data_IF_923095608401
#
_entry.id   IF_923095608401
#
_cell.length_a   1.000
_cell.length_b   1.000
_cell.length_c   1.000
_cell.angle_alpha   90.00
_cell.angle_beta   90.00
_cell.angle_gamma   90.00
#
_symmetry.space_group_name_H-M   'P 1'
#
loop_
_entity.id
_entity.type
_entity.pdbx_description
1 polymer ?
#
# COMPACT_ATOMS: atom_id res chain seq x y z
N UNK A 1 -6.75 27.30 -73.59
CA UNK A 1 -8.35 26.74 -72.82
C UNK A 1 -7.92 26.27 -71.51
N UNK A 2 -7.83 26.78 -70.43
CA UNK A 2 -6.85 26.27 -69.01
C UNK A 2 -7.85 25.53 -68.10
N UNK A 3 -7.50 24.40 -67.81
CA UNK A 3 -8.00 24.06 -66.68
C UNK A 3 -7.47 23.79 -65.55
N UNK A 4 -7.87 24.69 -64.55
CA UNK A 4 -7.14 25.04 -62.97
C UNK A 4 -7.91 23.61 -62.32
N UNK A 5 -7.05 22.99 -62.16
CA UNK A 5 -6.93 21.43 -60.67
C UNK A 5 -6.73 22.38 -59.70
N UNK A 6 -7.69 22.92 -58.62
CA UNK A 6 -7.79 23.16 -57.17
C UNK A 6 -7.00 21.83 -56.32
N UNK A 7 -6.08 21.91 -55.94
CA UNK A 7 -5.29 21.05 -54.88
C UNK A 7 -5.84 21.70 -53.63
N UNK A 8 -6.83 20.49 -52.93
CA UNK A 8 -6.99 20.51 -51.41
C UNK A 8 -6.21 20.06 -50.65
N UNK A 9 -5.58 21.33 -49.80
CA UNK A 9 -4.91 20.51 -48.92
C UNK A 9 -5.49 19.98 -47.77
N UNK A 10 -5.72 18.47 -47.56
CA UNK A 10 -6.51 18.68 -46.44
C UNK A 10 -5.54 18.32 -44.97
N UNK A 11 -5.18 19.21 -44.28
CA UNK A 11 -4.78 19.29 -43.06
C UNK A 11 -5.12 18.32 -42.16
N UNK A 12 -4.49 17.28 -42.08
CA UNK A 12 -3.81 16.02 -41.72
C UNK A 12 -3.87 16.22 -39.75
N UNK A 13 -5.01 16.49 -39.18
CA UNK A 13 -5.12 16.88 -37.58
C UNK A 13 -4.65 15.83 -37.14
N UNK A 14 -3.54 15.74 -36.40
CA UNK A 14 -2.62 14.93 -35.89
C UNK A 14 -3.19 15.08 -34.69
N UNK A 15 -3.58 13.82 -34.47
CA UNK A 15 -4.49 13.72 -33.25
C UNK A 15 -3.47 13.44 -32.47
N UNK A 16 -2.64 14.00 -31.67
CA UNK A 16 -1.75 13.85 -30.43
C UNK A 16 -2.64 12.91 -29.38
N UNK A 17 -2.08 11.61 -29.42
CA UNK A 17 -2.67 10.58 -28.44
C UNK A 17 -2.34 11.61 -27.49
N UNK A 18 -3.23 11.80 -26.36
CA UNK A 18 -3.04 12.29 -24.94
C UNK A 18 -2.77 10.86 -24.10
N UNK A 19 -1.02 11.55 -23.98
CA UNK A 19 -0.21 10.23 -22.97
C UNK A 19 -1.09 10.21 -21.95
N UNK A 20 -1.11 9.23 -21.74
CA UNK A 20 -1.90 9.05 -19.61
C UNK A 20 -1.24 9.49 -19.01
N UNK A 21 -1.53 10.25 -17.88
CA UNK A 21 -0.60 10.66 -16.67
C UNK A 21 0.22 9.65 -16.04
N UNK A 22 1.13 10.02 -16.15
CA UNK A 22 2.57 9.81 -14.98
C UNK A 22 2.21 8.87 -14.22
N UNK A 23 2.23 7.86 -13.94
CA UNK A 23 2.05 7.09 -12.31
C UNK A 23 2.85 6.93 -11.48
N UNK A 24 3.21 7.99 -10.66
CA UNK A 24 4.40 8.33 -9.48
C UNK A 24 4.49 6.98 -8.32
N UNK A 25 4.49 5.63 -8.61
CA UNK A 25 4.15 5.22 -7.45
C UNK A 25 5.12 4.74 -6.31
N UNK A 26 4.82 5.88 -5.38
CA UNK A 26 5.33 6.31 -4.18
C UNK A 26 5.64 5.20 -2.56
N UNK A 27 6.32 4.81 -2.88
CA UNK A 27 6.40 4.02 -1.29
C UNK A 27 7.19 4.91 -0.14
N UNK A 28 7.65 4.27 1.11
CA UNK A 28 8.00 4.72 2.51
C UNK A 28 9.37 5.49 2.05
N UNK A 29 10.37 3.76 1.53
CA UNK A 29 11.39 3.49 1.53
C UNK A 29 12.12 2.94 2.85
N UNK A 30 12.94 2.12 2.60
CA UNK A 30 13.35 0.95 3.06
C UNK A 30 14.68 0.72 3.47
N UNK A 31 15.76 0.43 3.90
CA UNK A 31 16.94 0.11 4.17
C UNK A 31 17.34 -1.24 3.67
N UNK A 32 16.12 -2.06 4.00
CA UNK A 32 15.90 -3.81 3.53
C UNK A 32 16.43 -3.93 1.92
N UNK A 33 17.21 -4.62 1.35
CA UNK A 33 17.60 -4.84 0.38
C UNK A 33 16.85 -5.98 -0.54
N UNK A 34 15.92 -6.95 0.98
CA UNK A 34 15.15 -7.62 0.23
C UNK A 34 13.55 -6.67 -0.09
N UNK A 35 13.09 -5.80 1.23
CA UNK A 35 12.46 -4.83 0.93
C UNK A 35 11.50 -4.05 0.18
N UNK A 36 13.21 -3.57 -0.40
CA UNK A 36 13.63 -2.91 -1.81
C UNK A 36 12.85 -3.74 -3.11
N UNK A 37 13.59 -5.00 -3.15
CA UNK A 37 13.23 -5.95 -4.16
C UNK A 37 11.92 -5.92 -4.44
N UNK A 38 10.82 -6.42 -3.07
CA UNK A 38 10.04 -6.81 -3.58
C UNK A 38 9.01 -5.78 -3.67
N UNK A 39 9.29 -4.13 -3.11
CA UNK A 39 8.52 -2.89 -3.73
C UNK A 39 8.96 -3.04 -5.27
N UNK A 40 9.93 -2.82 -5.95
CA UNK A 40 10.55 -2.76 -7.14
C UNK A 40 9.54 -3.61 -8.11
N UNK A 41 9.43 -5.46 -7.50
CA UNK A 41 8.68 -6.21 -8.23
C UNK A 41 7.24 -5.82 -8.50
N UNK A 42 6.83 -5.03 -7.07
CA UNK A 42 5.35 -4.20 -7.63
C UNK A 42 5.05 -3.16 -8.54
N UNK A 43 6.34 -2.35 -8.81
CA UNK A 43 6.35 -1.09 -9.72
C UNK A 43 6.37 -2.13 -10.93
N UNK A 44 6.96 -2.96 -11.13
CA UNK A 44 7.45 -3.74 -12.65
C UNK A 44 5.71 -4.71 -12.31
N UNK A 45 5.18 -5.12 -11.70
CA UNK A 45 3.47 -5.80 -11.90
C UNK A 45 2.76 -4.43 -12.38
N UNK A 46 2.72 -3.32 -11.96
CA UNK A 46 2.13 -2.14 -11.90
C UNK A 46 2.36 -2.03 -13.49
N UNK A 47 3.19 -1.74 -13.93
CA UNK A 47 3.82 -1.68 -15.28
C UNK A 47 3.75 -2.52 -16.15
N UNK A 48 3.49 -3.68 -15.84
CA UNK A 48 2.98 -5.34 -16.77
C UNK A 48 1.71 -5.33 -16.88
N UNK A 49 0.73 -5.03 -15.65
CA UNK A 49 -0.41 -4.62 -16.37
C UNK A 49 -1.37 -3.88 -17.00
N UNK A 50 -0.24 -3.00 -17.39
CA UNK A 50 -0.88 -1.73 -18.13
C UNK A 50 0.63 -1.29 -19.38
N UNK A 51 0.53 -1.83 -20.05
CA UNK A 51 1.68 -1.85 -21.03
C UNK A 51 1.77 -0.37 -21.29
N UNK A 52 2.61 0.54 -21.82
CA UNK A 52 2.64 2.09 -22.01
C UNK A 52 2.44 2.93 -21.17
N UNK A 53 1.72 2.86 -19.61
CA UNK A 53 2.14 3.51 -18.81
C UNK A 53 3.18 4.02 -18.28
N UNK A 54 3.89 4.83 -17.75
CA UNK A 54 5.02 5.66 -17.39
C UNK A 54 4.84 5.70 -15.95
N UNK A 55 5.48 4.37 -15.34
CA UNK A 55 5.48 4.11 -14.23
C UNK A 55 6.98 4.13 -13.56
N UNK A 56 7.06 5.88 -12.47
CA UNK A 56 8.16 5.94 -11.82
C UNK A 56 8.19 6.04 -10.48
N UNK A 57 9.57 5.38 -9.81
CA UNK A 57 9.67 5.68 -8.70
C UNK A 57 9.82 6.60 -7.50
N UNK A 58 8.68 7.01 -6.71
CA UNK A 58 9.40 7.40 -5.45
C UNK A 58 9.46 7.49 -3.97
N UNK A 59 9.89 8.02 -3.36
CA UNK A 59 10.00 8.01 -1.84
C UNK A 59 9.71 9.06 -0.94
N UNK A 60 8.90 8.92 0.21
CA UNK A 60 8.94 9.55 1.40
C UNK A 60 9.98 10.13 2.45
N UNK A 61 10.86 8.90 2.35
CA UNK A 61 11.84 8.82 2.84
C UNK A 61 12.78 7.45 2.67
N UNK A 62 13.88 7.45 3.29
CA UNK A 62 14.76 6.56 3.73
C UNK A 62 15.78 6.47 1.99
N UNK A 63 15.18 6.32 1.08
CA UNK A 63 15.80 6.28 -0.31
C UNK A 63 15.31 7.13 -1.37
N UNK A 64 16.28 7.02 -2.37
CA UNK A 64 15.78 8.22 -3.60
C UNK A 64 15.40 7.49 -4.87
N UNK A 65 14.97 8.20 -5.88
CA UNK A 65 14.68 9.65 -5.76
C UNK A 65 13.68 9.89 -4.60
N UNK A 66 13.37 11.15 -3.92
CA UNK A 66 12.70 11.63 -3.01
C UNK A 66 11.05 11.88 -4.39
N UNK A 67 10.36 12.10 -3.54
CA UNK A 67 8.83 12.43 -4.27
C UNK A 67 8.65 13.95 -4.64
N UNK A 68 9.77 15.02 -3.67
CA UNK A 68 9.43 16.37 -4.30
C UNK A 68 10.27 16.45 -5.63
N UNK A 69 11.56 16.04 -5.53
CA UNK A 69 12.39 15.69 -6.89
C UNK A 69 11.79 15.18 -8.12
N UNK A 70 10.97 13.91 -8.04
CA UNK A 70 10.35 13.12 -9.19
C UNK A 70 9.46 14.10 -9.54
N UNK A 71 8.61 15.19 -9.06
CA UNK A 71 7.52 15.75 -8.97
C UNK A 71 8.05 16.89 -9.84
N UNK A 72 9.08 17.70 -8.96
CA UNK A 72 9.37 18.90 -9.87
C UNK A 72 10.13 18.64 -11.15
N UNK A 73 11.00 17.33 -11.40
CA UNK A 73 11.60 16.72 -12.42
C UNK A 73 10.71 16.48 -14.02
N UNK A 74 9.41 16.61 -13.51
CA UNK A 74 8.74 16.09 -14.77
C UNK A 74 8.21 17.29 -15.83
N UNK A 75 8.51 16.42 -16.99
CA UNK A 75 8.35 17.67 -18.05
C UNK A 75 7.51 18.75 -18.40
N UNK A 76 7.63 19.39 -18.77
CA UNK A 76 6.65 20.57 -19.09
C UNK A 76 5.49 20.08 -19.63
N UNK A 77 4.11 20.63 -18.88
CA UNK A 77 2.84 20.26 -20.21
C UNK A 77 2.61 18.47 -19.60
N UNK A 78 3.03 17.66 -18.80
CA UNK A 78 3.07 16.45 -18.37
C UNK A 78 2.10 16.90 -16.68
N UNK A 79 1.32 15.36 -16.60
CA UNK A 79 0.67 15.72 -15.71
C UNK A 79 0.69 13.89 -15.17
N UNK A 80 0.66 14.31 -13.58
CA UNK A 80 0.76 12.69 -12.96
C UNK A 80 -0.02 12.55 -11.76
N UNK A 81 0.27 11.16 -11.51
CA UNK A 81 -0.94 10.64 -10.52
C UNK A 81 0.01 10.18 -9.06
N UNK A 82 0.47 10.69 -7.95
CA UNK A 82 0.79 9.76 -7.24
C UNK A 82 0.17 8.87 -6.28
N UNK A 83 0.25 7.63 -6.46
CA UNK A 83 0.15 6.49 -6.03
C UNK A 83 0.82 6.19 -4.70
N UNK A 84 0.31 6.04 -3.54
CA UNK A 84 0.64 5.74 -1.95
C UNK A 84 0.47 4.23 -2.48
N UNK A 85 2.16 3.57 -2.59
CA UNK A 85 1.93 2.61 -2.09
C UNK A 85 2.81 2.20 -0.57
N UNK A 86 1.26 2.76 0.08
CA UNK A 86 1.03 2.88 1.50
C UNK A 86 0.02 1.89 1.98
N UNK A 87 0.01 1.24 2.87
CA UNK A 87 -1.40 0.36 3.44
C UNK A 87 -2.39 1.62 4.03
N UNK A 88 -2.13 2.40 4.99
CA UNK A 88 -2.82 3.76 5.32
C UNK A 88 -2.94 4.60 5.02
N UNK A 89 -4.15 5.33 5.78
CA UNK A 89 -3.47 6.97 5.71
C UNK A 89 -3.14 7.51 6.51
N UNK A 90 -1.79 7.82 6.85
CA UNK A 90 -1.14 8.32 8.13
C UNK A 90 -0.27 10.01 6.96
N UNK A 91 0.75 10.25 8.34
CA UNK A 91 0.96 11.52 7.94
C UNK A 91 1.72 11.77 6.86
N UNK A 92 2.53 10.85 6.15
CA UNK A 92 3.26 10.43 4.95
C UNK A 92 2.20 11.39 3.46
N UNK A 93 0.73 10.40 3.99
CA UNK A 93 -0.18 10.88 2.49
C UNK A 93 -0.46 12.59 2.68
N UNK A 94 -0.95 11.99 4.10
CA UNK A 94 -1.36 13.92 4.44
C UNK A 94 -0.60 15.26 4.31
N UNK A 95 1.05 14.49 4.61
CA UNK A 95 1.37 16.08 4.74
C UNK A 95 2.76 16.18 3.16
N UNK A 96 3.46 14.86 3.21
CA UNK A 96 4.33 14.63 2.24
C UNK A 96 3.97 15.05 0.63
N UNK A 97 3.02 13.98 1.03
CA UNK A 97 2.27 13.96 -0.62
C UNK A 97 1.49 14.88 -0.98
N UNK A 98 0.48 15.34 -0.20
CA UNK A 98 -0.27 16.68 -0.39
C UNK A 98 0.83 17.80 -0.86
N UNK A 99 1.65 17.88 0.10
CA UNK A 99 2.61 18.81 -0.31
C UNK A 99 3.74 18.91 -1.87
N UNK A 100 3.87 17.61 -2.21
CA UNK A 100 4.20 17.69 -3.22
C UNK A 100 3.41 17.71 -4.52
N UNK A 101 2.09 17.00 -4.58
CA UNK A 101 1.41 17.31 -5.70
C UNK A 101 0.59 19.01 -5.42
N UNK A 102 1.03 19.60 -4.72
CA UNK A 102 0.50 20.98 -4.62
C UNK A 102 1.63 22.37 -5.01
N UNK A 103 3.04 21.58 -5.07
CA UNK A 103 3.92 22.16 -5.87
C UNK A 103 4.12 22.09 -7.03
N UNK A 104 3.06 21.44 -8.04
CA UNK A 104 2.85 21.20 -9.64
C UNK A 104 1.38 20.93 -9.53
N UNK A 105 1.36 22.20 -10.28
CA UNK A 105 0.00 22.11 -11.15
C UNK A 105 -0.23 20.46 -12.15
N UNK A 106 -1.39 20.48 -12.08
CA UNK A 106 -1.57 18.39 -13.24
C UNK A 106 -1.16 17.38 -12.26
N UNK A 107 -0.43 17.50 -11.05
CA UNK A 107 -0.20 16.50 -10.00
C UNK A 107 -1.15 16.00 -9.17
N UNK A 108 -1.83 15.23 -8.70
CA UNK A 108 -2.49 14.33 -8.34
C UNK A 108 -2.37 13.17 -7.39
N UNK A 109 -2.92 13.72 -6.10
CA UNK A 109 -3.02 12.10 -5.26
C UNK A 109 -3.76 11.51 -5.20
N UNK A 110 -3.26 10.50 -5.05
CA UNK A 110 -4.37 8.85 -5.02
C UNK A 110 -4.68 8.30 -3.62
N UNK A 111 -5.61 7.33 -3.33
CA UNK A 111 -6.11 7.08 -1.92
C UNK A 111 -4.78 5.94 -2.02
N UNK A 112 -4.24 5.90 -0.68
CA UNK A 112 -3.77 4.64 -0.72
C UNK A 112 -3.74 3.30 -1.09
N UNK A 113 -3.10 2.19 -0.82
CA UNK A 113 -3.24 1.12 -0.81
C UNK A 113 -4.90 0.51 -0.41
N UNK A 114 -4.45 0.81 1.25
CA UNK A 114 -5.66 -0.01 2.15
C UNK A 114 -6.18 1.46 2.59
N UNK A 115 -7.17 1.62 3.55
CA UNK A 115 -8.04 -0.54 3.47
C UNK A 115 -8.21 -0.81 2.17
N UNK A 116 -8.91 -1.93 2.08
CA UNK A 116 -9.02 -3.09 0.92
C UNK A 116 -9.60 -4.34 1.32
N UNK A 117 -10.69 -4.70 0.77
CA UNK A 117 -11.19 -6.15 1.06
C UNK A 117 -10.41 -7.35 0.59
N UNK A 118 -9.54 -6.83 -0.40
CA UNK A 118 -8.80 -7.93 -0.65
C UNK A 118 -7.54 -8.64 -0.27
N UNK A 119 -7.19 -7.32 0.69
CA UNK A 119 -6.02 -6.74 1.49
C UNK A 119 -6.07 -8.26 2.91
N UNK A 120 -7.48 -7.77 2.98
CA UNK A 120 -7.73 -8.84 4.19
C UNK A 120 -8.39 -9.90 4.03
N UNK A 121 -8.35 -10.65 2.82
CA UNK A 121 -8.28 -11.92 1.78
C UNK A 121 -6.85 -11.97 1.30
N UNK A 122 -5.92 -11.22 1.13
CA UNK A 122 -4.53 -11.72 1.45
C UNK A 122 -4.08 -12.26 2.66
N UNK A 123 -4.48 -11.42 3.86
CA UNK A 123 -4.00 -11.64 5.04
C UNK A 123 -4.35 -13.07 5.56
N UNK A 124 -6.21 -13.33 5.09
CA UNK A 124 -6.76 -14.63 5.18
C UNK A 124 -5.45 -15.82 4.73
N UNK A 125 -4.92 -15.65 3.54
CA UNK A 125 -4.19 -16.60 2.78
C UNK A 125 -3.16 -16.84 3.39
N UNK A 126 -1.92 -15.59 4.06
CA UNK A 126 -1.03 -15.13 4.91
C UNK A 126 -1.16 -16.46 5.98
N UNK A 127 -2.12 -16.26 7.02
CA UNK A 127 -2.45 -16.48 7.97
C UNK A 127 -2.79 -18.38 7.62
N UNK A 128 -3.60 -19.42 6.56
CA UNK A 128 -3.34 -20.24 6.45
C UNK A 128 -2.37 -20.71 5.91
N UNK A 129 -1.26 -20.57 5.19
CA UNK A 129 0.13 -20.43 4.70
C UNK A 129 0.96 -20.44 6.12
N UNK A 130 0.63 -19.70 7.40
CA UNK A 130 1.35 -19.60 8.50
C UNK A 130 1.09 -20.93 9.54
N UNK A 131 -0.08 -21.64 8.91
CA UNK A 131 -0.69 -22.75 9.99
C UNK A 131 -1.50 -22.41 11.05
N UNK A 132 -2.12 -21.07 10.85
CA UNK A 132 -2.81 -20.48 11.72
C UNK A 132 -4.26 -21.47 11.88
N UNK A 133 -4.70 -21.69 13.21
CA UNK A 133 -6.27 -22.49 13.47
C UNK A 133 -6.77 -21.61 13.47
N UNK A 134 -8.37 -22.33 13.89
CA UNK A 134 -9.62 -21.35 14.25
C UNK A 134 -9.54 -20.93 16.15
N UNK A 135 -8.93 -21.90 16.61
CA UNK A 135 -8.67 -21.43 17.99
C UNK A 135 -7.56 -20.12 18.61
N UNK A 136 -6.74 -20.37 17.35
CA UNK A 136 -5.61 -18.80 17.71
C UNK A 136 -5.96 -17.87 17.93
N UNK A 137 -5.66 -16.96 18.26
CA UNK A 137 -5.79 -15.64 18.51
C UNK A 137 -4.75 -14.80 17.65
N UNK A 138 -5.38 -13.96 16.79
CA UNK A 138 -4.91 -12.89 15.61
C UNK A 138 -4.61 -11.81 16.31
N UNK A 139 -2.87 -10.95 16.06
CA UNK A 139 -2.59 -9.77 16.29
C UNK A 139 -2.63 -9.19 14.72
N UNK A 140 -3.34 -8.21 14.51
CA UNK A 140 -3.47 -7.35 12.77
C UNK A 140 -1.72 -6.25 13.74
N UNK A 141 -1.23 -7.09 13.27
CA UNK A 141 0.12 -6.13 13.48
C UNK A 141 0.55 -5.01 12.01
N UNK A 142 0.04 -3.81 12.18
CA UNK A 142 0.45 -2.39 11.14
C UNK A 142 1.69 -1.78 11.86
N UNK A 143 2.19 -1.34 10.95
CA UNK A 143 3.51 -0.45 10.95
C UNK A 143 3.51 0.79 11.98
N UNK A 144 1.68 1.77 11.99
CA UNK A 144 1.54 2.41 13.14
C UNK A 144 1.31 3.94 12.63
N UNK A 145 1.41 4.88 13.10
CA UNK A 145 0.95 6.48 12.70
C UNK A 145 0.88 7.27 14.00
N UNK A 146 1.21 8.28 14.37
CA UNK A 146 0.68 9.41 14.64
C UNK A 146 -0.59 9.81 14.22
N UNK A 147 -1.16 9.57 12.84
CA UNK A 147 -2.36 10.44 12.67
C UNK A 147 -3.30 8.95 13.01
N UNK A 148 -4.45 9.46 13.97
CA UNK A 148 -5.57 8.58 14.37
C UNK A 148 -6.46 8.11 13.23
N UNK A 149 -6.47 8.75 11.92
CA UNK A 149 -7.21 8.24 10.49
C UNK A 149 -6.20 6.50 10.20
N UNK A 150 -5.05 6.30 10.39
CA UNK A 150 -4.20 5.17 10.40
C UNK A 150 -4.61 4.79 10.99
N UNK A 151 -4.89 4.51 12.60
CA UNK A 151 -5.82 3.57 13.21
C UNK A 151 -7.08 2.88 12.98
N UNK A 152 -7.81 4.21 12.51
CA UNK A 152 -9.57 3.68 12.05
C UNK A 152 -9.07 2.44 10.87
N UNK A 153 -8.27 2.75 9.89
CA UNK A 153 -7.78 2.21 8.55
C UNK A 153 -7.71 0.77 8.68
N UNK A 154 -7.00 0.54 9.94
CA UNK A 154 -6.17 -0.76 10.13
C UNK A 154 -8.18 -1.59 11.42
N UNK A 155 -8.18 -0.81 11.96
CA UNK A 155 -9.36 -1.09 12.59
C UNK A 155 -10.47 -1.07 11.68
N UNK A 156 -10.46 -0.96 10.52
CA UNK A 156 -11.70 -1.05 9.40
C UNK A 156 -11.38 -2.57 8.39
N UNK A 157 -10.12 -2.57 8.53
CA UNK A 157 -9.10 -3.87 7.74
C UNK A 157 -9.37 -4.68 9.17
N UNK A 158 -9.15 -4.70 10.11
CA UNK A 158 -9.59 -6.28 10.63
C UNK A 158 -11.34 -6.29 11.32
N UNK A 159 -12.07 -5.54 11.00
CA UNK A 159 -13.54 -5.72 10.83
C UNK A 159 -13.18 -6.18 9.58
N UNK A 160 -12.49 -6.21 8.21
CA UNK A 160 -12.95 -7.21 6.97
C UNK A 160 -12.21 -8.37 7.06
N UNK A 161 -11.21 -8.50 8.09
CA UNK A 161 -10.64 -9.97 8.26
C UNK A 161 -11.38 -10.81 9.18
N UNK A 162 -12.42 -10.10 10.26
CA UNK A 162 -13.37 -10.54 10.99
C UNK A 162 -14.57 -10.96 10.35
N UNK A 163 -14.83 -10.78 9.42
CA UNK A 163 -15.62 -11.10 8.40
C UNK A 163 -15.60 -12.66 7.96
N UNK A 164 -13.75 -12.93 7.51
CA UNK A 164 -13.46 -13.95 6.72
C UNK A 164 -13.10 -15.29 7.58
N UNK A 165 -13.19 -15.09 8.80
CA UNK A 165 -11.99 -16.10 10.16
C UNK A 165 -13.29 -15.57 11.51
N UNK A 166 -13.35 -16.60 12.15
CA UNK A 166 -13.77 -16.94 13.42
C UNK A 166 -13.01 -16.39 14.53
N UNK A 167 -11.93 -16.33 14.43
CA UNK A 167 -10.51 -16.24 15.31
C UNK A 167 -11.01 -14.80 16.04
N UNK A 168 -10.58 -14.40 17.08
CA UNK A 168 -10.36 -13.71 17.73
C UNK A 168 -9.28 -12.75 17.40
N UNK A 169 -9.71 -11.16 16.77
CA UNK A 169 -8.79 -10.38 16.16
C UNK A 169 -8.12 -9.34 16.62
N UNK A 170 -6.75 -8.66 17.29
CA UNK A 170 -6.81 -7.78 17.42
C UNK A 170 -6.04 -6.82 16.87
N UNK A 171 -5.89 -5.73 17.08
CA UNK A 171 -5.34 -4.67 16.39
C UNK A 171 -4.27 -4.08 16.77
N UNK A 172 -2.70 -3.96 16.46
CA UNK A 172 -1.35 -3.15 17.19
C UNK A 172 -0.94 -2.71 15.95
N UNK A 173 0.11 -1.82 16.96
CA UNK A 173 1.21 -1.55 16.10
C UNK A 173 2.45 -1.37 16.43
N UNK A 174 3.22 -1.42 15.47
CA UNK A 174 4.57 -1.54 15.50
C UNK A 174 5.55 -0.01 16.05
N UNK A 175 5.13 0.79 15.75
CA UNK A 175 5.05 2.40 16.51
C UNK A 175 4.09 2.96 16.75
N UNK A 176 4.13 4.70 17.65
CA UNK A 176 3.21 5.59 17.39
C UNK A 176 2.23 5.50 18.00
N UNK A 177 1.58 4.31 17.73
CA UNK A 177 0.44 4.02 18.26
C UNK A 177 0.21 2.71 19.21
N UNK A 178 -1.32 2.57 20.08
CA UNK A 178 -1.23 1.97 21.11
C UNK A 178 -2.49 0.88 20.63
N UNK A 179 -2.40 -0.44 21.51
CA UNK A 179 -1.70 -0.85 21.48
C UNK A 179 0.01 -1.65 20.77
N UNK A 180 1.17 -1.20 21.79
CA UNK A 180 1.83 -2.05 20.82
C UNK A 180 2.01 -3.47 20.39
N UNK A 181 2.86 -4.09 19.46
CA UNK A 181 2.73 -5.38 19.28
C UNK A 181 2.75 -6.43 20.28
N UNK A 182 3.77 -5.87 21.32
CA UNK A 182 4.25 -6.51 22.15
C UNK A 182 3.82 -6.40 23.26
N UNK A 183 2.79 -5.42 24.00
CA UNK A 183 1.77 -5.62 24.36
C UNK A 183 0.56 -6.15 24.14
N UNK A 184 0.40 -6.18 22.94
CA UNK A 184 -1.23 -7.02 22.98
C UNK A 184 -0.70 -8.42 22.77
N UNK A 185 0.61 -8.92 22.55
CA UNK A 185 0.94 -10.57 23.09
C UNK A 185 0.93 -10.86 24.15
N UNK A 186 1.47 -9.79 25.03
CA UNK A 186 1.66 -9.91 26.23
C UNK A 186 -0.15 -10.35 26.74
N UNK A 187 -0.92 -9.32 26.71
CA UNK A 187 -2.33 -9.72 27.15
C UNK A 187 -3.13 -10.16 26.86
N UNK A 188 -2.39 -10.76 25.74
CA UNK A 188 -3.51 -12.19 25.07
C UNK A 188 -3.02 -13.41 25.91
N UNK A 189 -1.60 -13.72 26.34
CA UNK A 189 -1.12 -14.42 26.97
C UNK A 189 -1.51 -14.63 28.46
N UNK A 190 -1.71 -13.32 28.78
CA UNK A 190 -2.13 -13.19 30.41
C UNK A 190 -3.37 -13.77 30.83
N UNK A 191 -4.54 -12.93 29.50
CA UNK A 191 -5.81 -13.51 29.63
C UNK A 191 -5.98 -14.82 29.21
N UNK A 192 -5.05 -15.34 28.18
CA UNK A 192 -5.31 -16.76 28.43
C UNK A 192 -5.23 -18.08 29.64
N UNK A 193 -3.82 -17.35 30.60
CA UNK A 193 -3.64 -18.14 31.63
C UNK A 193 -4.43 -17.76 32.81
N UNK A 194 -5.02 -16.75 32.88
CA UNK A 194 -6.57 -16.96 33.27
C UNK A 194 -7.87 -17.32 33.42
N UNK A 195 -8.02 -17.75 31.91
CA UNK A 195 -9.11 -18.88 31.25
C UNK A 195 -9.04 -20.40 31.87
N UNK A 196 -7.79 -20.83 32.47
CA UNK A 196 -7.19 -22.03 32.05
C UNK A 196 -8.22 -23.16 32.62
N UNK A 197 -8.98 -23.64 31.29
CA UNK A 197 -9.90 -24.82 31.50
C UNK A 197 -9.56 -25.62 30.40
N UNK A 198 -8.52 -25.43 29.48
CA UNK A 198 -8.57 -26.03 27.95
C UNK A 198 -7.28 -25.72 27.20
N UNK A 199 -7.05 -26.41 26.51
CA UNK A 199 -6.06 -25.93 25.59
C UNK A 199 -5.49 -24.85 25.15
N UNK A 200 -4.99 -23.94 25.50
CA UNK A 200 -5.26 -22.80 24.68
C UNK A 200 -4.71 -22.29 23.11
N UNK A 201 -5.73 -21.52 22.45
CA UNK A 201 -4.96 -21.52 20.93
C UNK A 201 -3.26 -20.70 21.16
N UNK A 202 -2.77 -20.49 20.15
CA UNK A 202 -1.57 -19.65 19.73
C UNK A 202 -1.71 -18.33 20.00
N UNK A 203 -0.97 -17.55 19.73
CA UNK A 203 -0.92 -15.95 19.41
C UNK A 203 0.10 -16.10 18.18
N UNK A 204 -1.28 -15.33 17.21
CA UNK A 204 -0.24 -15.83 15.88
C UNK A 204 -0.41 -13.85 15.34
N UNK A 205 1.10 -13.41 14.89
CA UNK A 205 0.53 -12.44 14.16
C UNK A 205 0.54 -12.42 12.49
N UNK A 206 -0.77 -11.56 12.57
CA UNK A 206 -0.62 -11.39 10.84
C UNK A 206 -0.11 -9.67 10.60
N UNK A 207 0.64 -10.24 9.49
CA UNK A 207 1.45 -9.07 8.84
C UNK A 207 1.16 -8.22 8.32
N UNK A 208 0.51 -7.11 8.35
CA UNK A 208 0.13 -6.07 8.29
C UNK A 208 1.40 -4.94 7.66
N UNK A 209 1.83 -5.49 7.34
CA UNK A 209 3.40 -5.09 6.31
C UNK A 209 3.28 -5.14 4.83
N UNK A 210 3.83 -4.47 4.06
CA UNK A 210 3.64 -4.29 2.78
C UNK A 210 4.81 -4.83 1.91
N UNK A 211 6.43 -4.74 2.73
CA UNK A 211 7.61 -5.95 2.55
C UNK A 211 8.13 -6.53 3.87
N UNK A 212 8.86 -7.13 3.42
CA UNK A 212 9.85 -6.77 4.21
C UNK A 212 10.73 -6.22 4.85
N UNK A 213 11.22 -6.50 5.86
CA UNK A 213 12.55 -5.09 6.60
C UNK A 213 12.13 -4.77 8.48
N UNK A 214 12.86 -3.87 8.59
CA UNK A 214 13.10 -3.70 10.00
C UNK A 214 11.60 -3.85 11.07
N UNK A 215 10.49 -3.07 10.23
CA UNK A 215 9.32 -3.65 11.27
C UNK A 215 8.88 -5.06 11.49
N UNK A 216 8.76 -5.33 10.17
CA UNK A 216 8.73 -7.19 9.80
C UNK A 216 9.42 -7.97 10.81
N UNK A 217 10.90 -7.84 10.53
CA UNK A 217 11.71 -8.21 11.81
C UNK A 217 11.38 -8.42 12.90
N UNK A 218 11.24 -7.15 13.72
CA UNK A 218 10.37 -6.95 14.84
C UNK A 218 9.39 -7.45 15.80
N UNK A 219 8.65 -8.21 14.35
CA UNK A 219 7.19 -9.02 14.38
C UNK A 219 7.79 -10.48 15.20
N UNK A 220 8.69 -10.76 14.76
CA UNK A 220 9.27 -11.95 15.16
C UNK A 220 10.03 -12.25 16.61
N UNK A 221 10.23 -11.06 16.84
CA UNK A 221 10.68 -10.49 18.38
C UNK A 221 9.54 -10.67 19.42
N UNK A 222 8.54 -9.84 19.06
CA UNK A 222 7.23 -9.65 19.78
C UNK A 222 6.91 -10.85 20.75
N UNK A 223 7.41 -12.18 20.79
CA UNK A 223 7.27 -13.70 21.30
C UNK A 223 5.36 -14.15 20.81
N UNK A 224 5.45 -14.01 19.91
CA UNK A 224 4.24 -14.78 19.48
C UNK A 224 4.58 -16.25 19.11
N UNK A 225 3.66 -16.99 18.73
CA UNK A 225 4.15 -18.44 18.17
C UNK A 225 4.00 -18.65 16.87
N UNK A 226 3.62 -17.78 15.77
CA UNK A 226 4.11 -17.83 14.69
C UNK A 226 3.64 -16.43 14.10
N UNK A 227 4.34 -15.76 13.15
CA UNK A 227 4.14 -14.49 12.22
C UNK A 227 3.75 -15.06 10.76
N UNK A 228 3.03 -14.39 10.28
CA UNK A 228 2.80 -14.86 8.70
C UNK A 228 4.06 -13.74 8.04
N UNK A 229 4.17 -14.27 6.59
CA UNK A 229 5.27 -13.29 5.56
C UNK A 229 4.32 -11.94 5.70
N UNK A 230 5.03 -10.95 5.07
CA UNK A 230 4.24 -9.65 4.07
C UNK A 230 3.94 -9.49 3.47
N UNK A 231 2.68 -8.73 2.89
CA UNK A 231 1.96 -8.68 1.95
C UNK A 231 2.84 -8.94 0.59
N UNK A 232 3.54 -8.63 0.35
CA UNK A 232 4.28 -9.01 -1.13
C UNK A 232 5.22 -10.11 -0.89
N UNK A 233 4.74 -11.15 -1.74
CA UNK A 233 4.83 -10.57 -3.13
C UNK A 233 3.22 -11.33 -3.31
N UNK A 234 2.79 -10.32 -3.97
CA UNK A 234 1.04 -10.56 -4.17
C UNK A 234 0.75 -9.61 -5.26
N UNK A 235 -0.17 -10.28 -6.59
CA UNK A 235 -0.08 -9.66 -7.55
C UNK A 235 -1.44 -8.47 -7.49
N UNK A 236 -2.02 -8.72 -6.16
CA UNK A 236 -3.53 -7.88 -5.77
C UNK A 236 -3.42 -6.37 -5.47
N UNK A 237 -1.78 -6.05 -5.25
CA UNK A 237 -1.48 -4.89 -4.69
C UNK A 237 -1.03 -4.09 -6.37
N UNK A 238 -0.61 -5.00 -6.96
CA UNK A 238 -0.33 -3.78 -8.06
C UNK A 238 -2.20 -3.58 -8.79
N UNK A 239 -3.01 -4.36 -8.89
CA UNK A 239 -4.48 -4.31 -9.20
C UNK A 239 -4.94 -3.15 -8.22
N UNK A 240 -5.16 -3.08 -7.24
CA UNK A 240 -4.87 -1.72 -6.31
C UNK A 240 -4.70 -0.72 -6.51
N UNK A 241 -2.88 -0.61 -6.92
CA UNK A 241 -2.48 0.57 -7.69
C UNK A 241 -3.15 0.99 -8.46
N UNK A 242 -3.47 0.23 -9.62
CA UNK A 242 -4.43 0.94 -10.68
C UNK A 242 -5.38 1.13 -10.39
N UNK A 243 -6.30 0.75 -9.53
CA UNK A 243 -7.80 1.34 -9.33
C UNK A 243 -7.32 2.23 -8.94
N UNK A 244 -6.58 2.45 -7.70
CA UNK A 244 -6.28 3.80 -6.77
C UNK A 244 -5.69 5.10 -8.40
N UNK A 245 -5.27 4.37 -9.00
CA UNK A 245 -4.93 5.46 -10.40
C UNK A 245 -5.76 6.16 -10.99
N UNK A 246 -6.74 5.23 -11.62
CA UNK A 246 -7.44 5.64 -12.25
C UNK A 246 -9.01 6.30 -11.38
N UNK A 247 -9.16 5.71 -10.43
CA UNK A 247 -9.81 6.69 -9.54
C UNK A 247 -9.52 8.31 -9.07
N UNK A 248 -8.29 8.19 -8.96
CA UNK A 248 -7.82 9.40 -8.70
C UNK A 248 -7.99 10.14 -10.15
N UNK A 249 -7.96 9.85 -11.59
CA UNK A 249 -8.11 10.53 -12.54
C UNK A 249 -9.49 10.92 -13.19
N UNK A 250 -10.33 9.50 -12.41
CA UNK A 250 -12.02 10.44 -12.69
C UNK A 250 -12.35 11.25 -12.02
N UNK A 251 -12.16 11.31 -10.64
CA UNK A 251 -12.07 12.53 -9.93
C UNK A 251 -11.96 14.21 -10.02
N UNK A 252 -11.04 14.02 -11.03
CA UNK A 252 -9.90 15.87 -11.62
C UNK A 252 -10.71 15.54 -13.02
N UNK A 253 -11.92 14.82 -13.63
CA UNK A 253 -12.54 15.19 -14.92
C UNK A 253 -13.75 15.80 -14.50
#
# INVERSE_FOLDING_TARGET
MGDQGGGGGGSKVTLTAMNSPILIACAHGTSSTEGAAEVNALRAGIAALRPGLDVRAAYVDVQDPELPDVVAGLPVGETAVVVPLLLSVGYHVKVDIARAVKSRPGTRAAAPLGPDPRLAALLDVRLREAGAAHADTVILAAAGSSDPSAAQNVEELAGQLRALRSNRIVAAYGASAKPSVQDAVHAVREEGALVAAGPQGRVVIASYLLAPGFFHDQLAEAGADLVTAALLPSPVLAEIALERYDAALAAGA
#
